data_IF_296035773068
#
_entry.id   IF_296035773068
#
_cell.length_a   1.000
_cell.length_b   1.000
_cell.length_c   1.000
_cell.angle_alpha   90.00
_cell.angle_beta   90.00
_cell.angle_gamma   90.00
#
_symmetry.space_group_name_H-M   'P 1'
#
loop_
_entity.id
_entity.type
_entity.pdbx_description
1 polymer ?
#
# COMPACT_ATOMS: atom_id res chain seq x y z
N UNK A 1 -10.68 -27.53 -10.50
CA UNK A 1 -10.94 -26.52 -10.61
C UNK A 1 -11.09 -25.75 -9.38
N UNK A 2 -11.66 -26.23 -8.04
CA UNK A 2 -11.98 -25.28 -6.59
C UNK A 2 -10.45 -24.57 -6.52
N UNK A 3 -8.94 -25.27 -6.53
CA UNK A 3 -7.92 -24.58 -6.48
C UNK A 3 -7.64 -23.55 -7.26
N UNK A 4 -8.22 -23.23 -8.32
CA UNK A 4 -7.96 -22.18 -9.32
C UNK A 4 -9.04 -21.09 -8.73
N UNK A 5 -10.24 -21.23 -8.53
CA UNK A 5 -11.26 -20.00 -8.22
C UNK A 5 -10.87 -19.31 -6.96
N UNK A 6 -10.67 -20.77 -6.15
CA UNK A 6 -10.19 -20.12 -3.72
C UNK A 6 -8.64 -19.55 -4.44
N UNK A 7 -7.86 -19.35 -5.32
CA UNK A 7 -6.19 -18.50 -5.73
C UNK A 7 -7.22 -17.38 -5.65
N UNK A 8 -7.90 -16.99 -7.28
CA UNK A 8 -8.02 -15.85 -7.76
C UNK A 8 -9.65 -14.91 -6.78
N UNK A 9 -10.25 -16.01 -5.69
CA UNK A 9 -10.40 -15.18 -4.76
C UNK A 9 -10.04 -14.09 -4.32
N UNK A 10 -9.12 -15.11 -3.25
CA UNK A 10 -7.83 -13.84 -2.38
C UNK A 10 -7.37 -13.25 -3.03
N UNK A 11 -7.06 -12.98 -4.81
CA UNK A 11 -6.05 -12.11 -5.73
C UNK A 11 -7.18 -10.73 -5.39
N UNK A 12 -8.35 -11.62 -5.87
CA UNK A 12 -9.86 -10.64 -6.49
C UNK A 12 -9.92 -9.06 -4.82
N UNK A 13 -9.96 -10.32 -3.55
CA UNK A 13 -10.28 -9.51 -2.23
C UNK A 13 -8.66 -8.72 -1.76
N UNK A 14 -8.09 -9.06 -1.78
CA UNK A 14 -6.41 -8.35 -1.49
C UNK A 14 -6.60 -6.94 -2.80
N UNK A 15 -6.70 -7.11 -3.83
CA UNK A 15 -6.79 -6.35 -4.50
C UNK A 15 -8.42 -5.11 -4.21
N UNK A 16 -9.32 -5.73 -3.58
CA UNK A 16 -10.59 -4.76 -2.97
C UNK A 16 -9.71 -4.43 -2.32
N UNK A 17 -9.17 -4.74 -1.01
CA UNK A 17 -8.34 -4.37 0.23
C UNK A 17 -7.57 -2.83 -0.42
N UNK A 18 -6.31 -2.94 -1.26
CA UNK A 18 -5.69 -1.99 -1.90
C UNK A 18 -6.31 -0.98 -2.41
N UNK A 19 -7.40 -0.82 -2.56
CA UNK A 19 -8.47 0.08 -3.08
C UNK A 19 -9.28 0.76 -1.82
N UNK A 20 -10.12 -0.12 -1.28
CA UNK A 20 -10.53 0.22 0.39
C UNK A 20 -9.29 1.10 0.81
N UNK A 21 -8.22 0.71 1.14
CA UNK A 21 -7.06 0.93 2.54
C UNK A 21 -6.48 2.29 1.87
N UNK A 22 -6.34 2.26 0.38
CA UNK A 22 -5.91 3.91 -0.79
C UNK A 22 -6.79 4.63 -0.49
N UNK A 23 -8.26 4.57 -0.37
CA UNK A 23 -9.31 5.27 -0.24
C UNK A 23 -9.24 5.93 0.92
N UNK A 24 -9.55 5.50 1.93
CA UNK A 24 -9.70 5.64 3.64
C UNK A 24 -8.26 6.13 4.20
N UNK A 25 -6.88 6.25 3.27
CA UNK A 25 -5.68 7.26 3.62
C UNK A 25 -5.87 8.38 3.24
N UNK A 26 -6.43 8.62 2.43
CA UNK A 26 -6.11 10.06 1.79
C UNK A 26 -5.33 10.34 1.03
N UNK A 27 -5.48 11.83 0.75
CA UNK A 27 -3.69 11.99 -0.09
C UNK A 27 -2.43 12.24 0.80
N UNK A 28 -1.53 12.05 0.21
CA UNK A 28 -0.20 11.95 1.03
C UNK A 28 0.31 12.73 1.25
N UNK A 29 -0.14 14.06 0.81
CA UNK A 29 0.60 15.79 1.35
C UNK A 29 0.05 15.69 2.94
N UNK A 30 -1.04 15.20 3.32
CA UNK A 30 -2.04 15.49 4.57
C UNK A 30 -1.39 14.69 5.78
N UNK A 31 -0.54 13.68 5.52
CA UNK A 31 0.00 12.57 6.17
C UNK A 31 1.55 12.11 6.23
N UNK A 32 2.70 12.52 4.94
CA UNK A 32 3.65 12.17 4.93
C UNK A 32 4.33 13.68 4.91
N UNK A 33 5.23 13.75 5.85
CA UNK A 33 6.23 14.46 6.07
C UNK A 33 7.00 14.77 4.82
N UNK A 34 7.21 16.50 4.29
CA UNK A 34 7.76 16.76 3.30
C UNK A 34 8.99 16.98 3.45
N UNK A 35 9.75 17.10 4.90
CA UNK A 35 11.26 16.80 4.92
C UNK A 35 11.86 15.51 4.50
N UNK A 36 10.82 14.25 5.10
CA UNK A 36 11.48 12.74 4.66
C UNK A 36 10.70 12.64 3.08
N UNK A 37 9.96 13.42 2.80
CA UNK A 37 9.68 13.37 1.02
C UNK A 37 10.78 13.22 0.63
N UNK A 38 11.66 15.13 1.09
CA UNK A 38 12.54 15.78 0.37
C UNK A 38 13.78 14.64 0.39
N UNK A 39 14.21 14.12 1.87
CA UNK A 39 15.11 12.74 1.71
C UNK A 39 15.16 11.97 1.22
N UNK A 40 14.01 11.41 0.97
CA UNK A 40 13.86 10.19 0.31
C UNK A 40 13.98 10.16 -1.34
N UNK A 41 13.64 11.48 -2.00
CA UNK A 41 13.53 12.74 -3.38
C UNK A 41 14.85 12.50 -3.84
N UNK A 42 15.64 13.06 -2.76
CA UNK A 42 16.76 12.94 -3.03
C UNK A 42 17.95 11.66 -2.87
N UNK A 43 17.85 10.92 -2.40
CA UNK A 43 18.03 9.35 -2.19
C UNK A 43 17.85 8.42 -3.93
N UNK A 44 16.49 8.85 -4.14
CA UNK A 44 16.23 8.01 -5.71
C UNK A 44 16.91 8.88 -6.80
N UNK A 45 16.82 10.50 -6.86
CA UNK A 45 16.83 11.36 -7.85
C UNK A 45 18.77 12.02 -8.32
N UNK A 46 19.39 12.06 -6.90
CA UNK A 46 20.23 11.98 -6.54
C UNK A 46 20.17 13.74 -5.68
N UNK A 47 21.56 14.01 -5.18
CA UNK A 47 21.57 15.17 -4.11
C UNK A 47 21.50 16.68 -4.99
N UNK A 48 20.54 17.67 -4.31
CA UNK A 48 20.39 18.86 -5.38
C UNK A 48 18.98 18.76 -5.21
N UNK A 49 18.68 20.62 -5.31
CA UNK A 49 17.12 20.63 -6.06
C UNK A 49 16.46 19.57 -6.95
N UNK A 50 15.85 18.87 -6.36
CA UNK A 50 15.33 17.98 -6.75
C UNK A 50 13.49 18.82 -7.34
N UNK A 51 13.36 18.58 -8.36
CA UNK A 51 12.20 19.03 -9.55
C UNK A 51 10.65 18.74 -8.40
N UNK A 52 9.48 19.60 -8.68
CA UNK A 52 8.07 19.57 -7.94
C UNK A 52 7.47 17.89 -8.53
N UNK A 53 7.87 17.64 -9.79
CA UNK A 53 7.44 16.37 -10.46
C UNK A 53 8.10 15.13 -9.78
N UNK A 54 9.63 14.94 -9.39
CA UNK A 54 9.99 14.07 -8.68
C UNK A 54 9.54 13.96 -7.23
N UNK A 55 9.31 15.13 -6.23
CA UNK A 55 8.88 15.11 -5.21
C UNK A 55 7.28 14.78 -5.05
N UNK A 56 6.62 15.11 -6.24
CA UNK A 56 4.88 14.25 -6.58
C UNK A 56 5.53 12.69 -6.62
N UNK A 57 5.96 12.62 -7.40
CA UNK A 57 6.44 10.77 -7.42
C UNK A 57 6.72 10.27 -6.26
N UNK A 58 7.67 10.84 -5.36
CA UNK A 58 8.30 10.86 -4.00
C UNK A 58 7.06 10.34 -2.88
N UNK A 59 6.00 11.36 -3.25
CA UNK A 59 5.14 11.71 -2.34
C UNK A 59 4.15 9.92 -2.84
N UNK A 60 4.00 9.87 -4.02
CA UNK A 60 2.95 8.86 -4.89
C UNK A 60 3.80 7.06 -4.22
N UNK A 61 4.85 7.44 -4.48
CA UNK A 61 5.61 5.78 -4.74
C UNK A 61 5.74 5.62 -2.76
N UNK A 62 6.01 6.44 -1.80
CA UNK A 62 5.71 6.11 -0.56
C UNK A 62 4.29 6.05 -0.21
N UNK A 63 3.34 6.49 -0.45
CA UNK A 63 2.05 6.32 -0.65
C UNK A 63 1.78 5.15 -0.91
N UNK A 64 2.20 4.50 -2.15
CA UNK A 64 1.94 3.59 -2.52
C UNK A 64 2.38 2.10 -1.87
N UNK A 65 3.56 2.36 -1.26
CA UNK A 65 4.23 1.30 -0.86
C UNK A 65 3.80 0.44 0.92
N UNK A 66 3.45 2.09 1.35
CA UNK A 66 2.54 1.84 2.78
C UNK A 66 0.84 2.10 2.37
N UNK A 67 -0.02 2.11 1.72
CA UNK A 67 -0.85 1.04 1.22
C UNK A 67 -0.71 -0.84 1.25
N UNK A 68 0.28 -0.55 -0.06
CA UNK A 68 0.55 -2.29 -0.15
C UNK A 68 0.78 -3.08 1.22
N UNK A 69 1.45 -2.26 2.08
CA UNK A 69 2.28 -2.71 3.14
C UNK A 69 0.79 -3.13 4.26
N UNK A 70 0.41 -2.13 4.52
CA UNK A 70 -1.31 -2.02 5.66
C UNK A 70 -2.58 -3.14 4.96
N UNK A 71 -2.47 -3.23 3.60
CA UNK A 71 -3.59 -4.02 3.08
C UNK A 71 -2.96 -5.38 3.22
N UNK A 72 -1.81 -5.68 2.79
CA UNK A 72 -1.35 -7.43 3.39
C UNK A 72 -1.36 -7.26 4.73
N UNK A 73 -1.22 -6.46 6.04
CA UNK A 73 -1.09 -6.81 6.89
C UNK A 73 -2.46 -7.13 7.09
N UNK A 74 -4.06 -6.33 7.17
CA UNK A 74 -5.31 -6.83 6.81
C UNK A 74 -5.67 -8.19 6.08
N UNK A 75 -4.84 -8.35 4.84
CA UNK A 75 -4.96 -9.41 4.30
C UNK A 75 -4.94 -10.88 4.73
N UNK A 76 -3.50 -10.84 5.93
CA UNK A 76 -3.11 -11.59 6.63
C UNK A 76 -3.68 -12.24 7.87
N UNK A 77 -4.21 -10.77 8.44
CA UNK A 77 -5.14 -11.04 10.19
C UNK A 77 -6.73 -11.62 8.76
N UNK A 78 -7.27 -11.27 8.23
CA UNK A 78 -8.45 -12.01 7.74
C UNK A 78 -8.47 -13.49 7.48
N UNK A 79 -7.48 -13.34 6.68
CA UNK A 79 -6.85 -15.15 6.21
C UNK A 79 -6.89 -16.14 7.71
N UNK A 80 -6.49 -15.29 8.57
CA UNK A 80 -5.98 -15.98 9.72
C UNK A 80 -7.36 -15.93 10.66
N UNK A 81 -8.40 -15.43 10.62
CA UNK A 81 -9.46 -15.40 10.91
C UNK A 81 -10.44 -16.20 10.44
N UNK A 82 -10.32 -16.31 9.30
CA UNK A 82 -11.45 -16.85 8.32
C UNK A 82 -10.81 -19.07 8.64
N UNK A 83 -9.22 -18.96 8.64
CA UNK A 83 -9.25 -19.97 9.17
C UNK A 83 -9.74 -20.72 10.63
N UNK A 84 -9.42 -19.62 11.71
CA UNK A 84 -9.71 -20.20 12.68
C UNK A 84 -11.52 -19.98 13.09
N UNK A 85 -12.38 -19.79 12.16
CA UNK A 85 -13.56 -19.79 12.31
C UNK A 85 -13.41 -21.01 11.48
N UNK A 86 -13.16 -21.71 10.19
CA UNK A 86 -13.30 -22.91 9.87
C UNK A 86 -12.76 -24.20 10.71
N UNK A 87 -12.18 -23.57 11.69
CA UNK A 87 -11.81 -24.93 12.41
C UNK A 87 -12.43 -25.46 13.77
N UNK A 88 -13.49 -24.17 14.17
CA UNK A 88 -14.42 -24.42 14.78
C UNK A 88 -15.79 -25.32 14.06
#
# INVERSE_FOLDING_TARGET
>A
MATFARKSGKAGYFLLLLVCVGRAMGEPYNWINYDFVLKIGNLLYGSGEIGAEAIDDTYFYISFLTNIFISMVFFFMTMKLIRKIRRY
#
